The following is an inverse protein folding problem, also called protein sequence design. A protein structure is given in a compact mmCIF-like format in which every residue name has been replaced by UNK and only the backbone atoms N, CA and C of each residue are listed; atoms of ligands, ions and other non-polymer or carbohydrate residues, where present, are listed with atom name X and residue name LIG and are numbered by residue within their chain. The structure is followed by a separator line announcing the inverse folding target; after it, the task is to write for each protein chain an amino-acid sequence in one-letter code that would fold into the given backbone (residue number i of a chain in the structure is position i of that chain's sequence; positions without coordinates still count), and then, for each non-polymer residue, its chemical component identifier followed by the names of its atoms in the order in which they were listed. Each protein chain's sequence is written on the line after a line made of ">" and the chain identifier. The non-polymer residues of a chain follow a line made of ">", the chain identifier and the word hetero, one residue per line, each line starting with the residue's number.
data_IF_653002079046
#
_entry.id   IF_653002079046
#
_cell.length_a   1.000
_cell.length_b   1.000
_cell.length_c   1.000
_cell.angle_alpha   90.00
_cell.angle_beta   90.00
_cell.angle_gamma   90.00
#
_symmetry.space_group_name_H-M   'P 1'
#
loop_
_entity.id
_entity.type
_entity.pdbx_description
1 polymer ?
#
# COMPACT_ATOMS: atom_id res chain seq x y z
N UNK A 1 20.01 -14.11 6.96
CA UNK A 1 20.92 -14.65 6.44
C UNK A 1 20.24 -15.59 5.06
N UNK A 2 20.35 -16.05 4.09
CA UNK A 2 19.72 -17.17 3.40
C UNK A 2 19.87 -18.32 3.65
N UNK A 3 19.26 -19.61 3.47
CA UNK A 3 19.63 -20.75 3.64
C UNK A 3 20.48 -21.49 2.73
N UNK A 4 21.38 -22.20 2.86
CA UNK A 4 22.39 -22.85 2.05
C UNK A 4 22.58 -23.07 1.00
N UNK A 5 21.29 -23.84 0.55
CA UNK A 5 21.05 -24.27 -0.17
C UNK A 5 19.70 -23.96 -1.47
N UNK A 6 19.53 -22.83 -0.72
CA UNK A 6 18.76 -21.35 -1.87
C UNK A 6 19.74 -21.42 -3.14
N UNK A 7 18.34 -21.68 -4.05
CA UNK A 7 19.12 -21.21 -5.54
C UNK A 7 18.50 -19.88 -6.19
N UNK A 8 19.88 -19.00 -5.95
CA UNK A 8 20.13 -17.98 -5.93
C UNK A 8 19.44 -17.22 -8.15
N UNK A 9 18.44 -16.84 -8.56
CA UNK A 9 18.36 -16.68 -9.58
C UNK A 9 18.95 -15.07 -9.81
N UNK A 10 19.02 -15.47 -10.92
CA UNK A 10 20.14 -14.04 -11.65
C UNK A 10 19.07 -13.05 -11.96
N UNK A 11 19.32 -11.54 -11.00
CA UNK A 11 19.03 -10.18 -11.22
C UNK A 11 19.26 -9.67 -12.29
N UNK A 12 18.59 -8.82 -12.79
CA UNK A 12 18.35 -7.68 -14.04
C UNK A 12 18.66 -6.23 -12.97
N UNK A 13 19.88 -6.39 -13.24
CA UNK A 13 20.16 -4.63 -12.85
C UNK A 13 20.16 -3.88 -13.39
N UNK A 14 20.08 -3.72 -14.61
CA UNK A 14 20.05 -2.44 -15.42
C UNK A 14 19.00 -1.12 -14.99
N UNK A 15 17.61 -1.92 -14.25
CA UNK A 15 16.86 -0.90 -13.87
C UNK A 15 17.34 -0.09 -12.15
N UNK A 16 18.48 -0.19 -11.67
CA UNK A 16 19.12 0.22 -10.56
C UNK A 16 20.47 0.42 -11.02
N UNK A 17 21.23 0.91 -11.86
CA UNK A 17 22.55 1.43 -12.23
C UNK A 17 22.25 3.37 -11.34
N UNK A 18 22.91 3.04 -10.20
CA UNK A 18 23.31 4.71 -10.25
C UNK A 18 23.02 4.74 -8.87
N UNK A 19 21.63 3.90 -8.27
CA UNK A 19 20.79 4.28 -7.34
C UNK A 19 21.19 3.96 -5.81
N UNK A 20 22.09 2.60 -5.97
CA UNK A 20 22.85 1.98 -4.74
C UNK A 20 24.01 1.05 -5.14
N UNK A 21 24.34 0.94 -4.27
CA UNK A 21 25.44 -0.04 -4.25
C UNK A 21 25.29 -1.51 -4.36
N UNK A 22 25.56 -2.01 -5.64
CA UNK A 22 25.09 -3.32 -5.51
C UNK A 22 25.49 -4.33 -4.98
N UNK A 23 26.70 -4.23 -3.49
CA UNK A 23 27.14 -4.75 -2.67
C UNK A 23 25.96 -4.64 -1.22
N UNK A 24 25.05 -4.07 -1.69
CA UNK A 24 24.11 -3.88 -0.74
C UNK A 24 22.49 -4.01 -1.55
N UNK A 25 22.79 -3.66 -2.64
CA UNK A 25 21.16 -4.30 -3.11
C UNK A 25 20.59 -5.56 -3.44
N UNK A 26 21.87 -6.53 -3.92
CA UNK A 26 21.91 -7.64 -4.30
C UNK A 26 21.39 -8.52 -3.25
N UNK A 27 22.27 -8.64 -1.99
CA UNK A 27 21.68 -9.94 -1.07
C UNK A 27 20.38 -9.02 -0.79
N UNK A 28 19.93 -7.87 -0.49
CA UNK A 28 18.70 -7.53 -0.31
C UNK A 28 17.54 -8.10 -1.16
N UNK A 29 17.92 -8.02 -2.51
CA UNK A 29 17.03 -8.08 -3.41
C UNK A 29 16.44 -10.24 -3.37
N UNK A 30 17.68 -10.98 -3.45
CA UNK A 30 17.63 -12.27 -2.93
C UNK A 30 16.97 -12.63 -2.12
N UNK A 31 17.27 -12.11 -0.74
CA UNK A 31 16.53 -11.80 0.58
C UNK A 31 14.90 -11.68 0.10
N UNK A 32 14.51 -10.44 -0.24
CA UNK A 32 12.95 -10.40 -0.74
C UNK A 32 12.95 -11.65 -1.68
N UNK A 33 13.43 -11.96 -2.73
CA UNK A 33 12.96 -13.13 -3.65
C UNK A 33 12.57 -14.58 -2.88
N UNK A 34 13.64 -14.71 -2.14
CA UNK A 34 12.99 -15.66 -0.86
C UNK A 34 12.14 -16.01 -0.17
N UNK A 35 11.51 -14.74 0.91
CA UNK A 35 10.83 -14.56 1.19
C UNK A 35 9.59 -14.72 0.55
N UNK A 36 9.04 -14.09 -0.85
CA UNK A 36 7.88 -14.10 -1.74
C UNK A 36 7.86 -15.95 -2.16
N UNK A 37 9.23 -16.38 -2.74
CA UNK A 37 9.29 -18.09 -2.73
C UNK A 37 8.39 -18.42 -1.52
N UNK A 38 8.81 -18.21 -0.57
CA UNK A 38 8.21 -19.57 0.87
C UNK A 38 6.57 -18.40 0.99
N UNK A 39 6.40 -17.49 0.81
CA UNK A 39 4.86 -16.75 0.71
C UNK A 39 4.12 -17.54 -0.09
N UNK A 40 4.74 -17.49 -1.50
CA UNK A 40 3.67 -18.21 -2.48
C UNK A 40 3.80 -19.95 -2.42
N UNK A 41 4.92 -20.71 -1.97
CA UNK A 41 4.56 -21.88 -1.26
C UNK A 41 3.38 -21.61 -0.29
N UNK A 42 3.30 -21.31 1.09
CA UNK A 42 2.66 -21.21 1.84
C UNK A 42 1.45 -21.12 0.93
N UNK A 43 0.79 -20.13 0.17
CA UNK A 43 -0.39 -19.67 -0.23
C UNK A 43 -0.95 -21.24 -1.26
N UNK A 44 0.10 -21.87 -1.85
CA UNK A 44 -0.23 -22.87 -2.20
C UNK A 44 -0.78 -23.86 -1.87
N UNK A 45 0.22 -24.42 -1.05
CA UNK A 45 -0.30 -25.12 0.42
C UNK A 45 -1.69 -25.25 0.74
N UNK A 46 -1.97 -23.91 1.07
CA UNK A 46 -3.40 -23.89 1.41
C UNK A 46 -4.48 -23.70 0.23
N UNK A 47 -3.99 -23.44 -0.62
CA UNK A 47 -5.03 -23.40 -2.21
C UNK A 47 -5.25 -25.08 -2.31
N UNK A 48 -4.30 -25.87 -2.27
CA UNK A 48 -4.65 -27.74 -2.90
C UNK A 48 -4.77 -28.20 -1.54
N UNK A 49 -4.98 -27.53 0.18
CA UNK A 49 -5.35 -28.44 1.03
C UNK A 49 -6.82 -28.22 1.13
N UNK A 50 -6.92 -28.76 2.56
CA UNK A 50 -8.13 -28.87 3.00
C UNK A 50 -8.87 -27.81 3.48
N UNK A 51 -8.52 -26.75 3.66
CA UNK A 51 -8.45 -25.13 3.88
C UNK A 51 -8.90 -23.97 2.43
N UNK A 52 -8.98 -24.45 1.64
CA UNK A 52 -8.93 -23.66 0.12
C UNK A 52 -10.06 -23.41 0.35
N UNK A 53 -11.37 -23.45 0.57
CA UNK A 53 -12.25 -23.10 0.54
C UNK A 53 -13.12 -22.21 1.78
N UNK A 54 -12.44 -22.39 2.39
CA UNK A 54 -12.49 -21.71 3.95
C UNK A 54 -11.34 -20.24 4.59
N UNK A 55 -10.22 -20.48 3.74
CA UNK A 55 -9.60 -19.94 4.18
C UNK A 55 -9.49 -18.71 3.22
N UNK A 56 -9.32 -16.95 4.05
CA UNK A 56 -8.50 -16.06 3.11
C UNK A 56 -7.10 -15.65 3.60
N UNK A 57 -6.56 -15.32 2.99
CA UNK A 57 -5.28 -14.79 3.13
C UNK A 57 -4.63 -13.70 2.52
N UNK A 58 -3.65 -12.46 3.42
CA UNK A 58 -3.86 -11.24 2.88
C UNK A 58 -2.30 -10.80 3.46
N UNK A 59 -1.36 -10.67 2.55
CA UNK A 59 -0.33 -10.32 2.87
C UNK A 59 -0.09 -9.02 2.19
N UNK A 60 0.92 -7.98 3.14
CA UNK A 60 1.27 -6.66 2.74
C UNK A 60 2.91 -6.44 3.61
N UNK A 61 3.36 -5.51 2.96
CA UNK A 61 4.41 -4.81 4.03
C UNK A 61 4.08 -3.69 4.53
N UNK A 62 4.82 -3.59 5.95
CA UNK A 62 4.52 -2.98 6.76
C UNK A 62 5.41 -0.67 6.30
N UNK A 63 6.47 -1.47 5.53
CA UNK A 63 7.23 -0.13 5.14
C UNK A 63 7.55 -0.15 3.98
N UNK A 64 7.88 0.53 3.53
CA UNK A 64 8.96 0.02 1.90
C UNK A 64 10.36 0.02 2.76
N UNK A 65 11.07 -0.51 1.81
CA UNK A 65 12.71 -0.23 2.03
C UNK A 65 13.46 1.34 1.83
N UNK A 66 14.07 1.47 2.80
CA UNK A 66 14.09 2.98 2.33
C UNK A 66 15.35 3.65 2.01
N UNK A 67 16.24 2.65 1.77
CA UNK A 67 17.75 2.65 1.22
C UNK A 67 18.02 2.41 -0.09
N UNK A 68 16.88 2.25 -1.10
CA UNK A 68 17.25 2.00 -2.49
C UNK A 68 16.89 3.18 -3.17
N UNK A 69 17.64 3.87 -3.42
CA UNK A 69 17.66 5.21 -3.76
C UNK A 69 16.71 5.43 -5.39
N UNK A 70 15.76 4.61 -5.44
CA UNK A 70 14.92 5.32 -7.00
C UNK A 70 14.16 6.03 -6.57
N UNK A 71 14.45 7.36 -5.66
CA UNK A 71 13.51 8.02 -4.70
C UNK A 71 14.18 9.26 -4.91
N UNK A 72 14.89 10.03 -5.89
CA UNK A 72 15.68 11.09 -5.70
C UNK A 72 14.76 12.33 -6.93
N UNK A 73 14.09 11.76 -7.46
CA UNK A 73 12.74 12.34 -8.33
C UNK A 73 11.66 12.98 -7.64
N UNK A 74 10.93 13.79 -7.20
CA UNK A 74 9.97 14.07 -6.62
C UNK A 74 8.56 13.44 -7.35
N UNK A 75 8.91 13.31 -8.51
CA UNK A 75 7.46 12.62 -9.19
C UNK A 75 7.12 10.77 -8.85
N UNK A 76 8.64 10.04 -8.22
CA UNK A 76 8.55 8.94 -7.34
C UNK A 76 8.77 9.01 -5.96
N UNK A 77 8.39 9.92 -5.49
CA UNK A 77 8.65 10.52 -3.93
C UNK A 77 7.53 9.38 -3.33
N UNK A 78 6.49 8.91 -3.72
CA UNK A 78 5.37 8.10 -3.50
C UNK A 78 5.94 6.39 -3.20
N UNK A 79 6.64 6.11 -3.97
CA UNK A 79 7.40 5.10 -3.89
C UNK A 79 7.86 4.71 -2.38
N UNK A 80 8.58 5.38 -2.13
CA UNK A 80 9.09 5.30 -0.44
C UNK A 80 8.00 4.66 0.26
N UNK A 81 6.78 5.25 -0.07
CA UNK A 81 5.67 4.63 0.73
C UNK A 81 4.93 3.64 0.26
N UNK A 82 5.42 3.11 -0.99
CA UNK A 82 4.34 2.05 -1.65
C UNK A 82 4.81 0.66 -0.81
N UNK A 83 3.89 -0.02 -0.42
CA UNK A 83 3.90 -1.64 -0.20
C UNK A 83 2.95 -2.05 -0.79
N UNK A 84 2.80 -3.59 -1.71
CA UNK A 84 2.00 -4.40 -2.43
C UNK A 84 0.67 -4.68 -0.96
N UNK A 85 -0.28 -5.01 -0.73
CA UNK A 85 -1.42 -5.61 -0.71
C UNK A 85 -1.84 -6.28 -1.50
N UNK A 86 -1.37 -7.86 -1.12
CA UNK A 86 -2.33 -9.16 -1.97
C UNK A 86 -2.79 -9.89 -1.32
N UNK A 87 -4.45 -10.23 -1.24
CA UNK A 87 -5.08 -10.76 -1.55
C UNK A 87 -5.83 -12.24 -1.98
N UNK A 88 -5.83 -13.83 -1.37
CA UNK A 88 -6.30 -14.66 -1.84
C UNK A 88 -7.27 -15.11 -1.26
N UNK A 89 -8.08 -15.91 -2.07
CA UNK A 89 -9.16 -16.34 -1.01
C UNK A 89 -10.19 -17.17 -2.47
N UNK A 90 -11.33 -18.24 -1.72
CA UNK A 90 -12.36 -18.62 -2.81
C UNK A 90 -13.27 -17.81 -3.62
N UNK A 91 -13.28 -16.88 -2.55
CA UNK A 91 -14.15 -15.93 -3.87
C UNK A 91 -13.59 -14.68 -4.59
N UNK A 92 -12.37 -14.90 -4.67
CA UNK A 92 -11.79 -13.79 -5.44
C UNK A 92 -11.72 -14.18 -7.27
N UNK A 93 -11.30 -13.16 -7.87
CA UNK A 93 -10.81 -13.21 -9.09
C UNK A 93 -9.76 -12.99 -9.42
N UNK A 94 -8.03 -14.22 -9.71
CA UNK A 94 -7.34 -13.91 -10.22
C UNK A 94 -6.89 -12.60 -11.00
N UNK A 95 -6.05 -12.71 -10.90
CA UNK A 95 -5.16 -11.11 -11.63
C UNK A 95 -5.87 -9.95 -11.66
N UNK A 96 -6.75 -9.69 -11.17
CA UNK A 96 -7.46 -8.52 -10.82
C UNK A 96 -6.35 -7.33 -10.12
N UNK A 97 -6.07 -6.28 -10.45
CA UNK A 97 -5.26 -5.36 -9.93
C UNK A 97 -5.90 -4.06 -9.55
N UNK A 98 -5.76 -3.73 -8.66
CA UNK A 98 -6.39 -2.06 -8.73
C UNK A 98 -5.20 -1.13 -8.27
N UNK A 99 -5.26 -0.33 -9.05
CA UNK A 99 -4.19 1.06 -9.00
C UNK A 99 -4.00 2.16 -8.50
N UNK A 100 -5.76 2.43 -7.76
CA UNK A 100 -6.18 3.42 -7.09
C UNK A 100 -5.24 3.66 -5.84
N UNK A 101 -4.91 5.22 -5.59
CA UNK A 101 -4.60 5.20 -4.15
C UNK A 101 -5.16 4.57 -2.90
N UNK A 102 -4.52 3.86 -1.85
CA UNK A 102 -4.47 2.83 -0.89
C UNK A 102 -3.96 2.98 -0.08
N UNK A 103 -4.54 2.96 1.84
CA UNK A 103 -3.05 3.00 2.32
C UNK A 103 -3.43 1.67 3.26
N UNK A 104 -2.77 1.45 4.85
CA UNK A 104 -3.03 0.01 5.45
C UNK A 104 -4.58 0.81 6.32
N UNK A 105 -5.22 1.71 6.14
CA UNK A 105 -6.34 1.36 6.84
C UNK A 105 -7.57 0.84 6.18
N UNK A 106 -7.41 1.02 5.33
CA UNK A 106 -8.38 0.40 3.84
C UNK A 106 -8.03 -1.50 4.58
N UNK A 107 -7.24 -1.67 4.93
CA UNK A 107 -7.13 -3.37 4.69
C UNK A 107 -7.81 -4.39 5.28
N UNK A 108 -8.46 -3.75 7.08
CA UNK A 108 -9.82 -4.41 7.50
C UNK A 108 -11.12 -3.98 7.07
N UNK A 109 -11.31 -2.71 6.34
CA UNK A 109 -12.36 -2.38 5.80
C UNK A 109 -12.87 -3.64 4.25
N UNK A 110 -11.62 -3.65 3.36
CA UNK A 110 -11.84 -4.64 2.45
C UNK A 110 -12.01 -6.21 3.09
N UNK A 111 -10.99 -6.53 4.18
CA UNK A 111 -10.65 -7.91 4.31
C UNK A 111 -12.48 -8.49 5.44
N UNK A 112 -12.74 -8.00 6.24
CA UNK A 112 -13.84 -8.38 6.77
C UNK A 112 -15.04 -8.48 5.89
N UNK A 113 -15.55 -7.44 5.27
CA UNK A 113 -16.76 -8.10 4.40
C UNK A 113 -16.53 -9.47 3.66
N UNK A 114 -14.93 -9.86 3.00
CA UNK A 114 -14.61 -10.73 2.59
C UNK A 114 -14.55 -12.12 3.35
N UNK A 115 -14.24 -12.02 4.66
CA UNK A 115 -14.27 -13.08 5.41
C UNK A 115 -15.60 -13.27 6.20
N UNK A 116 -16.55 -12.76 5.74
CA UNK A 116 -18.37 -12.79 6.41
C UNK A 116 -17.87 -12.28 7.78
N UNK A 117 -17.04 -10.84 8.39
CA UNK A 117 -17.02 -10.60 9.68
C UNK A 117 -18.10 -9.64 9.31
N UNK A 118 -19.46 -9.46 10.57
CA UNK A 118 -20.17 -8.78 10.89
C UNK A 118 -19.77 -8.03 11.71
N UNK A 119 -20.13 -6.45 12.44
CA UNK A 119 -19.95 -5.96 13.62
C UNK A 119 -19.85 -4.28 13.02
N UNK A 120 -19.75 -3.89 14.42
CA UNK A 120 -19.70 -2.24 14.38
C UNK A 120 -18.42 -2.48 14.73
N UNK A 121 -17.31 -1.30 14.10
CA UNK A 121 -15.84 -1.25 13.88
C UNK A 121 -15.79 0.06 13.91
N UNK A 122 -14.69 0.95 14.44
CA UNK A 122 -14.15 1.96 14.87
C UNK A 122 -13.60 1.65 13.23
N UNK A 123 -13.57 2.81 11.95
CA UNK A 123 -12.83 2.65 10.98
C UNK A 123 -12.59 4.09 10.13
N UNK A 124 -11.76 3.98 9.63
CA UNK A 124 -11.05 5.51 8.91
C UNK A 124 -11.20 4.79 7.09
N UNK A 125 -11.24 3.95 6.90
CA UNK A 125 -10.73 3.72 5.58
C UNK A 125 -11.83 2.89 4.74
N UNK A 126 -11.35 2.52 3.68
CA UNK A 126 -13.17 2.16 2.70
C UNK A 126 -12.63 0.72 2.41
N UNK A 127 -13.48 0.53 1.54
CA UNK A 127 -13.28 -1.31 0.98
C UNK A 127 -13.07 -0.63 -0.11
N UNK A 128 -11.77 -1.23 -0.42
CA UNK A 128 -10.86 -1.21 -1.77
C UNK A 128 -11.95 -1.96 -2.96
N UNK A 129 -12.30 -2.95 -2.97
CA UNK A 129 -12.79 -3.76 -3.67
C UNK A 129 -14.64 -3.63 -4.22
N UNK A 130 -15.38 -2.29 -3.32
CA UNK A 130 -16.42 -1.74 -3.72
C UNK A 130 -16.27 -0.41 -4.93
N UNK A 131 -16.99 -0.83 -5.96
CA UNK A 131 -16.98 0.42 -7.24
C UNK A 131 -16.66 1.61 -6.58
N UNK A 132 -15.59 3.05 -7.01
CA UNK A 132 -16.00 3.82 -6.57
C UNK A 132 -17.31 4.67 -7.16
N UNK A 133 -18.31 4.78 -6.24
CA UNK A 133 -19.49 5.86 -6.53
C UNK A 133 -19.09 6.90 -7.48
N UNK A 134 -20.01 6.65 -8.57
CA UNK A 134 -20.23 7.55 -9.54
C UNK A 134 -20.20 9.11 -9.76
N UNK A 135 -20.60 9.68 -7.96
CA UNK A 135 -20.51 10.84 -7.32
C UNK A 135 -19.58 10.71 -6.41
N UNK A 136 -18.41 11.21 -6.28
CA UNK A 136 -17.11 11.67 -5.73
C UNK A 136 -17.83 11.35 -4.29
N UNK A 137 -17.95 10.56 -3.45
CA UNK A 137 -18.26 10.74 -1.95
C UNK A 137 -16.66 11.45 -1.27
N UNK A 138 -16.44 12.67 -0.83
CA UNK A 138 -15.36 12.81 -0.37
C UNK A 138 -14.57 12.02 0.64
N UNK A 139 -15.59 11.16 1.58
CA UNK A 139 -14.88 10.25 2.72
C UNK A 139 -14.21 8.83 1.66
N UNK A 140 -14.93 8.43 0.49
CA UNK A 140 -14.60 7.64 0.26
C UNK A 140 -13.91 7.70 -1.30
N UNK A 141 -13.30 8.74 -1.67
CA UNK A 141 -12.63 9.33 -2.63
C UNK A 141 -11.41 8.30 -2.42
N UNK A 142 -10.43 7.64 -3.58
CA UNK A 142 -8.55 7.09 -3.32
C UNK A 142 -7.97 8.45 -2.68
N UNK A 143 -7.39 7.95 -1.32
CA UNK A 143 -6.23 8.03 -1.12
C UNK A 143 -5.91 7.12 -0.14
N UNK A 144 -4.04 8.08 -0.05
CA UNK A 144 -3.33 7.16 0.66
C UNK A 144 -3.12 8.14 1.80
N UNK A 145 -3.22 8.05 3.14
CA UNK A 145 -2.87 8.88 4.16
C UNK A 145 -2.01 8.26 5.05
N UNK A 146 -0.67 8.70 5.27
CA UNK A 146 0.69 8.31 6.12
C UNK A 146 0.51 8.40 7.47
N UNK A 147 0.97 7.61 8.44
CA UNK A 147 1.54 7.99 9.68
C UNK A 147 2.63 9.02 10.02
N UNK A 148 3.57 9.58 8.69
CA UNK A 148 3.91 11.05 8.62
C UNK A 148 3.43 12.35 8.16
N UNK A 149 2.16 12.04 8.46
CA UNK A 149 1.08 13.00 8.42
C UNK A 149 1.25 13.88 6.71
N UNK A 150 1.58 12.51 5.64
CA UNK A 150 1.51 12.79 4.43
C UNK A 150 0.22 12.26 3.69
N UNK A 151 -0.36 13.39 2.78
CA UNK A 151 -1.29 12.38 2.08
C UNK A 151 -0.97 12.44 0.63
N UNK A 152 -2.06 11.43 -0.51
CA UNK A 152 -1.54 10.95 -1.65
C UNK A 152 -3.11 10.96 -2.21
N UNK A 153 -3.22 11.85 -3.34
CA UNK A 153 -4.10 11.46 -4.37
C UNK A 153 -3.81 11.00 -5.62
N UNK A 154 -5.21 10.62 -6.89
CA UNK A 154 -4.44 10.25 -7.88
C UNK A 154 -3.54 11.03 -8.84
N UNK A 155 -3.65 12.50 -8.20
CA UNK A 155 -2.12 13.44 -9.04
C UNK A 155 -1.12 13.67 -8.27
N UNK A 156 -0.98 13.85 -7.08
CA UNK A 156 -0.26 13.80 -6.64
C UNK A 156 0.28 13.62 -4.60
N UNK A 157 1.06 13.89 -4.42
CA UNK A 157 0.94 13.53 -3.29
C UNK A 157 1.64 15.07 -1.90
N UNK A 158 1.44 15.09 -1.18
CA UNK A 158 1.83 16.62 -0.11
C UNK A 158 2.21 16.35 1.50
N UNK A 159 2.39 16.82 1.85
CA UNK A 159 2.28 17.00 4.05
C UNK A 159 1.12 17.56 4.35
N UNK A 160 0.23 17.03 4.46
CA UNK A 160 -1.15 18.01 5.24
C UNK A 160 -0.90 18.98 5.90
N UNK A 161 -1.49 20.23 5.68
CA UNK A 161 -1.44 21.55 5.67
C UNK A 161 -0.51 22.36 5.03
N UNK A 162 0.17 21.77 4.06
CA UNK A 162 1.87 22.41 3.43
C UNK A 162 1.88 22.66 1.96
N UNK A 163 1.03 23.07 1.32
CA UNK A 163 0.93 23.28 0.12
C UNK A 163 2.06 23.27 -0.86
N UNK A 164 3.05 24.40 -0.70
CA UNK A 164 4.25 24.10 -0.58
C UNK A 164 5.08 22.82 -1.26
N UNK A 165 5.02 21.70 0.20
CA UNK A 165 5.33 20.41 -0.30
C UNK A 165 4.63 19.25 -1.61
N UNK A 166 3.66 19.99 -2.29
CA UNK A 166 3.06 19.13 -3.47
C UNK A 166 3.70 19.07 -4.41
N UNK A 167 3.68 17.55 -4.79
CA UNK A 167 4.72 17.10 -5.60
C UNK A 167 4.03 16.20 -6.51
N UNK A 168 3.63 16.31 -8.04
CA UNK A 168 3.06 15.75 -8.81
C UNK A 168 3.92 14.11 -8.93
N UNK A 169 2.65 12.87 -9.02
CA UNK A 169 3.32 11.66 -8.91
C UNK A 169 2.69 11.00 -10.29
N UNK A 170 2.18 11.60 -10.98
CA UNK A 170 1.92 10.77 -12.16
C UNK A 170 3.34 11.14 -13.43
N UNK A 171 3.41 10.15 -14.11
CA UNK A 171 4.79 10.13 -14.83
C UNK A 171 4.02 11.11 -16.28
N UNK A 172 3.41 11.56 -16.29
CA UNK A 172 3.06 12.34 -17.57
C UNK A 172 1.42 13.14 -16.51
N UNK A 173 1.80 14.42 -16.09
CA UNK A 173 0.89 15.09 -14.84
C UNK A 173 -0.02 15.53 -16.17
N UNK A 174 -1.23 15.20 -15.95
CA UNK A 174 -2.13 15.95 -16.58
C UNK A 174 -2.03 17.72 -16.29
N UNK A 175 -3.04 18.22 -17.36
CA UNK A 175 -2.21 19.77 -17.61
C UNK A 175 -2.46 21.21 -16.49
N UNK A 176 -3.28 19.89 -15.37
CA UNK A 176 -3.86 20.40 -14.04
C UNK A 176 -3.68 19.09 -12.78
N UNK A 177 -2.53 19.22 -12.62
CA UNK A 177 -1.62 18.80 -11.68
C UNK A 177 -1.44 19.56 -10.59
N UNK A 178 -2.23 20.43 -9.73
CA UNK A 178 -2.22 20.92 -8.70
C UNK A 178 -2.70 20.63 -7.55
N UNK A 179 -2.60 21.25 -6.23
CA UNK A 179 -2.60 21.04 -4.99
C UNK A 179 -3.80 21.93 -5.07
N UNK A 180 -5.08 20.90 -4.45
CA UNK A 180 -6.42 20.84 -4.07
C UNK A 180 -6.41 21.18 -2.54
N UNK A 181 -6.72 22.43 -1.80
CA UNK A 181 -6.87 23.41 -0.72
C UNK A 181 -8.19 22.67 -0.21
N UNK A 182 -9.06 21.74 -0.74
CA UNK A 182 -10.60 21.07 -0.59
C UNK A 182 -9.97 19.82 0.27
N UNK A 183 -9.16 19.22 -0.60
CA UNK A 183 -8.38 17.66 -0.26
C UNK A 183 -7.87 17.97 0.71
N UNK A 184 -6.61 18.66 0.89
CA UNK A 184 -6.15 18.90 2.36
C UNK A 184 -7.03 18.75 3.23
N UNK A 185 -7.80 19.70 3.48
CA UNK A 185 -8.63 19.99 4.38
C UNK A 185 -9.33 18.63 5.07
N UNK A 186 -9.79 17.89 4.33
CA UNK A 186 -10.52 16.86 4.51
C UNK A 186 -9.68 15.87 4.74
N UNK A 187 -8.38 15.61 4.27
CA UNK A 187 -7.49 14.45 4.45
C UNK A 187 -6.67 14.57 5.92
N UNK A 188 -6.72 16.12 6.48
CA UNK A 188 -6.32 16.56 7.64
C UNK A 188 -7.44 16.34 8.80
N UNK A 189 -8.71 16.64 8.66
CA UNK A 189 -9.70 15.98 9.39
C UNK A 189 -10.10 14.43 9.69
N UNK A 190 -9.53 14.19 8.63
CA UNK A 190 -9.56 12.41 8.53
C UNK A 190 -7.69 11.74 9.35
N UNK A 191 -6.90 12.79 9.48
CA UNK A 191 -6.15 12.49 10.37
C UNK A 191 -6.26 12.65 11.67
N UNK A 192 -6.94 13.48 12.10
CA UNK A 192 -6.96 13.93 13.55
C UNK A 192 -8.07 13.17 13.81
N UNK A 193 -8.72 12.67 13.46
CA UNK A 193 -9.86 12.01 13.34
C UNK A 193 -9.41 10.47 14.13
N UNK A 194 -8.11 9.67 13.16
CA UNK A 194 -7.66 8.35 13.23
C UNK A 194 -6.47 8.91 14.49
N UNK A 195 -6.07 10.44 14.52
CA UNK A 195 -4.85 10.14 15.70
C UNK A 195 -6.11 10.64 17.21
N UNK A 196 -7.00 11.25 17.19
CA UNK A 196 -8.12 10.97 18.51
C UNK A 196 -8.62 9.49 18.68
N UNK A 197 -8.70 8.96 17.49
CA UNK A 197 -9.34 7.59 18.11
C UNK A 197 -8.72 6.64 18.61
N UNK A 198 -7.11 6.54 18.27
CA UNK A 198 -6.37 5.93 18.80
C UNK A 198 -6.03 6.36 20.20
N UNK A 199 -5.91 7.47 20.19
CA UNK A 199 -5.37 7.97 21.96
C UNK A 199 -6.69 7.86 23.11
N UNK A 200 -7.97 7.71 22.18
CA UNK A 200 -8.77 7.33 23.37
C UNK A 200 -9.10 5.83 23.73
N UNK A 201 -8.74 5.00 22.43
CA UNK A 201 -8.37 3.74 22.91
C UNK A 201 -7.56 2.94 23.42
N UNK A 202 -6.55 4.08 23.75
CA UNK A 202 -5.54 3.97 24.98
C UNK A 202 -5.69 4.30 26.01
N UNK A 203 -6.93 4.87 26.45
CA UNK A 203 -7.13 5.48 27.80
C UNK A 203 -8.13 4.66 28.44
N UNK A 204 -8.73 3.01 27.91
CA UNK A 204 -9.74 2.54 28.17
C UNK A 204 -8.71 0.63 28.81
#
# INVERSE_FOLDING_TARGET
>A
DLPADYQKVPLDMSQWKGETSEATLVPNLHTYRYAHDLLGAFVQQVQSGPLKDTTLIAATGDHNVRSFGVYAEPSRRYLMRQVPFVIWGPQLRCGQQLTQPASHRDMFNTLFPLAGIEGNYINAGRNLLKDVPAQPDPMNAPRGLFFTGEARNAHGMWQLGNPKSFVCTAARPPQSCEFNAQDDLQDRARYALLDWNVRISLQK
#
